data_IF_458180078861
#
_entry.id   IF_458180078861
#
_cell.length_a   1.000
_cell.length_b   1.000
_cell.length_c   1.000
_cell.angle_alpha   90.00
_cell.angle_beta   90.00
_cell.angle_gamma   90.00
#
_symmetry.space_group_name_H-M   'P 1'
#
loop_
_entity.id
_entity.type
_entity.pdbx_description
1 polymer ?
#
# COMPACT_ATOMS: atom_id res chain seq x y z
N UNK A 1 13.64 -11.13 -22.94
CA UNK A 1 13.43 -10.43 -21.80
C UNK A 1 15.02 -10.31 -21.78
N UNK A 2 15.65 -8.95 -21.16
CA UNK A 2 17.27 -9.28 -20.24
C UNK A 2 16.64 -9.33 -19.12
N UNK A 3 17.72 -9.53 -18.12
CA UNK A 3 17.62 -9.90 -16.81
C UNK A 3 17.25 -8.59 -15.93
N UNK A 4 17.42 -7.64 -16.39
CA UNK A 4 17.02 -5.91 -15.86
C UNK A 4 15.34 -5.82 -16.19
N UNK A 5 15.27 -5.91 -17.82
CA UNK A 5 13.95 -5.84 -18.19
C UNK A 5 12.81 -6.39 -17.18
N UNK A 6 13.30 -7.92 -16.72
CA UNK A 6 12.31 -9.05 -15.51
C UNK A 6 12.14 -7.83 -14.45
N UNK A 7 13.79 -7.60 -14.07
CA UNK A 7 13.62 -6.46 -12.72
C UNK A 7 12.83 -5.78 -12.71
N UNK A 8 12.66 -4.51 -13.74
CA UNK A 8 12.01 -3.75 -13.70
C UNK A 8 9.82 -3.82 -13.71
N UNK A 9 10.74 -4.82 -14.71
CA UNK A 9 8.51 -5.21 -14.77
C UNK A 9 8.22 -5.82 -13.70
N UNK A 10 8.74 -6.50 -12.52
CA UNK A 10 8.56 -7.18 -11.12
C UNK A 10 8.08 -6.16 -9.98
N UNK A 11 9.30 -4.65 -10.04
CA UNK A 11 9.42 -3.84 -9.46
C UNK A 11 8.18 -2.90 -9.69
N UNK A 12 7.78 -2.31 -10.79
CA UNK A 12 6.25 -1.98 -11.22
C UNK A 12 5.09 -2.42 -10.50
N UNK A 13 5.28 -3.88 -11.18
CA UNK A 13 4.08 -4.66 -10.22
C UNK A 13 3.85 -4.35 -9.23
N UNK A 14 5.10 -4.73 -8.28
CA UNK A 14 4.98 -4.66 -6.84
C UNK A 14 4.47 -3.37 -6.19
N UNK A 15 5.22 -2.43 -6.34
CA UNK A 15 4.49 -0.72 -6.49
C UNK A 15 2.99 -0.66 -6.93
N UNK A 16 2.17 -1.04 -8.05
CA UNK A 16 1.36 -1.30 -8.48
C UNK A 16 0.58 -1.73 -7.50
N UNK A 17 0.64 -3.15 -7.00
CA UNK A 17 0.12 -4.27 -6.25
C UNK A 17 -0.12 -3.26 -4.74
N UNK A 18 0.78 -3.17 -4.23
CA UNK A 18 0.90 -2.16 -3.46
C UNK A 18 -0.23 -1.31 -2.47
N UNK A 19 0.11 -0.72 -3.79
CA UNK A 19 -0.65 0.63 -3.74
C UNK A 19 -2.24 -0.13 -3.74
N UNK A 20 -2.56 -0.55 -5.16
CA UNK A 20 -4.02 -1.23 -4.91
C UNK A 20 -4.32 -2.07 -3.49
N UNK A 21 -3.61 -2.49 -2.86
CA UNK A 21 -3.87 -3.27 -1.56
C UNK A 21 -4.08 -1.97 -0.58
N UNK A 22 -3.27 -1.16 -0.81
CA UNK A 22 -3.54 0.40 0.71
C UNK A 22 -5.30 1.30 0.22
N UNK A 23 -5.12 1.55 -1.40
CA UNK A 23 -6.22 1.50 -1.77
C UNK A 23 -7.76 0.79 -1.32
N UNK A 24 -7.90 -0.43 -1.24
CA UNK A 24 -8.40 -1.55 -0.54
C UNK A 24 -8.66 -1.32 0.42
N UNK A 25 -7.34 -1.25 1.39
CA UNK A 25 -7.31 -0.67 2.73
C UNK A 25 -8.21 0.02 3.52
N UNK A 26 -8.70 1.71 2.41
CA UNK A 26 -9.03 2.88 2.80
C UNK A 26 -10.29 2.74 2.00
N UNK A 27 -10.51 2.14 0.88
CA UNK A 27 -11.90 1.68 0.45
C UNK A 27 -12.99 1.39 2.23
N UNK A 28 -12.47 -0.28 2.25
CA UNK A 28 -13.06 -0.86 3.32
C UNK A 28 -12.67 -0.23 4.88
N UNK A 29 -11.77 0.81 5.50
CA UNK A 29 -11.91 1.31 6.55
C UNK A 29 -13.33 2.25 5.88
N UNK A 30 -13.14 3.14 4.99
CA UNK A 30 -14.49 4.05 4.73
C UNK A 30 -15.74 3.18 4.92
N UNK A 31 -15.53 2.49 4.59
CA UNK A 31 -17.30 1.55 4.70
C UNK A 31 -17.33 0.81 5.86
N UNK A 32 -16.33 1.00 7.04
CA UNK A 32 -16.77 0.75 7.76
C UNK A 32 -16.72 1.52 9.59
N UNK A 33 -15.91 3.22 8.93
CA UNK A 33 -16.43 4.40 9.46
C UNK A 33 -17.47 4.57 9.24
N UNK A 34 -18.41 4.17 7.51
CA UNK A 34 -19.59 4.87 7.60
C UNK A 34 -20.75 3.56 7.74
N UNK A 35 -20.35 2.84 9.09
CA UNK A 35 -21.72 1.71 9.44
C UNK A 35 -22.16 0.56 8.29
N UNK A 36 -21.25 0.58 7.10
CA UNK A 36 -21.59 -0.31 5.94
C UNK A 36 -21.43 -1.53 6.16
N UNK A 37 -20.57 -2.25 7.18
CA UNK A 37 -20.31 -3.65 7.40
C UNK A 37 -20.70 -3.65 8.84
N UNK A 38 -22.05 -4.64 9.60
CA UNK A 38 -22.37 -4.24 10.13
C UNK A 38 -21.32 -5.59 11.58
N UNK A 39 -21.56 -5.13 12.59
CA UNK A 39 -20.82 -5.30 13.85
C UNK A 39 -19.63 -5.34 14.28
N UNK A 40 -18.97 -4.18 13.30
CA UNK A 40 -17.51 -3.24 13.50
C UNK A 40 -17.98 -1.95 14.05
N UNK A 41 -17.32 -1.28 15.04
CA UNK A 41 -16.95 -0.32 15.46
C UNK A 41 -16.57 0.79 14.65
N UNK A 42 -17.12 1.89 14.92
CA UNK A 42 -16.84 2.77 13.35
C UNK A 42 -15.44 3.54 13.83
N UNK A 43 -14.93 3.12 15.12
CA UNK A 43 -13.43 3.76 15.42
C UNK A 43 -12.57 2.59 15.39
N UNK A 44 -12.78 1.37 14.40
CA UNK A 44 -12.01 0.74 14.01
C UNK A 44 -11.50 1.17 12.76
N UNK A 45 -12.71 1.34 11.79
CA UNK A 45 -12.76 2.49 10.80
C UNK A 45 -11.85 3.19 10.22
N UNK A 46 -11.54 4.09 11.59
CA UNK A 46 -10.84 5.19 11.51
C UNK A 46 -9.29 4.46 12.04
N UNK A 47 -8.86 3.67 12.62
CA UNK A 47 -7.67 3.62 12.62
C UNK A 47 -7.09 2.27 11.47
N UNK A 48 -8.31 1.86 11.16
CA UNK A 48 -7.75 1.58 9.58
C UNK A 48 -8.01 2.35 8.58
N UNK A 49 -8.52 3.63 8.59
CA UNK A 49 -8.08 4.66 7.11
C UNK A 49 -6.75 4.83 8.12
N UNK A 50 -6.62 5.36 8.27
CA UNK A 50 -4.82 5.79 9.27
C UNK A 50 -3.80 4.50 8.78
N UNK A 51 -4.05 3.50 8.73
CA UNK A 51 -3.06 2.49 8.45
C UNK A 51 -3.10 2.17 6.89
N UNK A 52 -4.19 2.08 6.74
CA UNK A 52 -4.63 2.11 4.88
C UNK A 52 -3.51 3.57 4.27
N UNK A 53 -4.19 4.87 5.05
CA UNK A 53 -3.12 5.81 4.20
C UNK A 53 -1.36 5.76 4.66
N UNK A 54 -1.39 5.20 5.56
CA UNK A 54 0.38 5.09 5.49
C UNK A 54 0.72 4.21 4.67
N UNK A 55 -0.21 2.82 4.73
CA UNK A 55 0.10 1.98 3.78
C UNK A 55 0.63 2.48 2.25
N UNK A 56 -0.45 3.16 1.36
CA UNK A 56 -0.77 4.15 0.36
C UNK A 56 0.32 4.76 -0.06
N UNK A 57 0.82 5.22 0.85
CA UNK A 57 2.19 6.30 0.84
C UNK A 57 3.17 5.96 1.21
N UNK A 58 3.29 5.37 2.36
CA UNK A 58 4.80 5.30 2.89
C UNK A 58 5.83 3.75 2.67
N UNK A 59 4.89 3.05 2.41
CA UNK A 59 5.50 1.75 1.57
C UNK A 59 6.20 1.79 0.56
N UNK A 60 5.27 2.24 -0.76
CA UNK A 60 6.04 2.43 -2.13
C UNK A 60 6.37 2.97 -2.39
N UNK A 61 7.21 3.98 -1.14
CA UNK A 61 8.03 4.96 -1.55
C UNK A 61 9.52 4.46 -0.37
N UNK A 62 8.95 3.36 0.67
CA UNK A 62 9.83 2.78 1.47
C UNK A 62 10.58 1.43 0.25
N UNK A 63 9.88 0.98 -0.53
CA UNK A 63 10.22 -0.36 -1.53
C UNK A 63 10.78 0.67 -2.95
N UNK A 64 10.78 1.97 -3.01
CA UNK A 64 11.62 2.35 -4.41
C UNK A 64 12.64 2.89 -3.49
N UNK A 65 13.17 3.58 -2.23
CA UNK A 65 14.09 3.97 -1.50
C UNK A 65 14.83 2.43 -1.96
N UNK A 66 14.65 1.54 -1.21
CA UNK A 66 15.00 0.13 -0.87
C UNK A 66 15.74 0.13 -2.17
N UNK A 67 15.07 -0.36 -3.23
CA UNK A 67 15.51 -0.67 -4.61
C UNK A 67 16.53 0.21 -6.00
N UNK A 68 16.56 1.32 -5.09
CA UNK A 68 17.50 2.17 -5.21
C UNK A 68 18.51 2.44 -5.01
N UNK A 69 18.86 2.13 -3.46
CA UNK A 69 20.27 1.80 -2.86
C UNK A 69 21.26 0.52 -3.80
N UNK A 70 22.08 1.17 -4.29
CA UNK A 70 23.51 0.90 -3.76
C UNK A 70 24.10 1.79 -3.36
N UNK A 71 23.64 2.84 -2.01
CA UNK A 71 24.65 3.52 -1.26
C UNK A 71 25.87 2.80 -0.50
N UNK A 72 26.94 2.30 -1.13
CA UNK A 72 28.18 1.91 -0.51
C UNK A 72 28.29 3.49 -0.33
N UNK A 73 28.62 3.63 0.34
CA UNK A 73 29.61 4.96 1.39
C UNK A 73 30.43 3.98 1.77
#
# INVERSE_FOLDING_TARGET
>A
MTADERRARSRFFVIGAVRLAGAITIALAVAISFGRIAGLPGELGYVLLALGIVEFLLLPQMLVKRWKTPTSE
#
